data_IF_817012917773
#
_entry.id   IF_817012917773
#
_cell.length_a   1.000
_cell.length_b   1.000
_cell.length_c   1.000
_cell.angle_alpha   90.00
_cell.angle_beta   90.00
_cell.angle_gamma   90.00
#
_symmetry.space_group_name_H-M   'P 1'
#
loop_
_entity.id
_entity.type
_entity.pdbx_description
1 polymer ?
#
# COMPACT_ATOMS: atom_id res chain seq x y z
N UNK A 1 -10.15 48.22 -21.14
CA UNK A 1 -10.54 47.15 -20.19
C UNK A 1 -9.94 46.70 -19.18
N UNK A 2 -11.01 47.49 -18.23
CA UNK A 2 -10.97 47.70 -16.50
C UNK A 2 -11.81 46.36 -16.39
N UNK A 3 -10.70 45.73 -15.24
CA UNK A 3 -11.10 44.20 -14.46
C UNK A 3 -12.83 44.63 -13.71
N UNK A 4 -13.53 44.09 -14.05
CA UNK A 4 -14.38 43.62 -12.99
C UNK A 4 -13.69 42.95 -11.51
N UNK A 5 -13.62 44.00 -10.93
CA UNK A 5 -13.66 43.67 -9.11
C UNK A 5 -15.00 43.19 -8.92
N UNK A 6 -14.62 41.48 -9.10
CA UNK A 6 -15.62 40.72 -8.55
C UNK A 6 -16.08 40.97 -6.93
N UNK A 7 -17.03 41.39 -6.41
CA UNK A 7 -17.34 41.59 -4.76
C UNK A 7 -17.29 40.17 -4.70
N UNK A 8 -16.43 39.66 -4.07
CA UNK A 8 -15.63 38.22 -3.39
C UNK A 8 -16.88 38.20 -2.28
N UNK A 9 -18.03 37.91 -1.75
CA UNK A 9 -18.36 38.02 -0.69
C UNK A 9 -17.92 38.26 0.56
N UNK A 10 -18.29 39.17 1.41
CA UNK A 10 -17.49 39.79 2.22
C UNK A 10 -17.74 38.38 3.59
N UNK A 11 -16.82 37.73 3.60
CA UNK A 11 -16.12 36.76 4.94
C UNK A 11 -16.20 37.52 5.73
N UNK A 12 -17.16 37.23 7.23
CA UNK A 12 -17.48 37.46 8.24
C UNK A 12 -16.98 36.92 8.93
N UNK A 13 -15.76 37.46 9.95
CA UNK A 13 -14.89 36.82 10.99
C UNK A 13 -15.61 35.77 11.46
N UNK A 14 -14.69 34.75 11.89
CA UNK A 14 -15.56 33.79 12.93
C UNK A 14 -15.27 34.49 14.27
N UNK A 15 -16.02 34.20 15.23
CA UNK A 15 -16.29 34.59 16.74
C UNK A 15 -15.17 34.05 17.66
N UNK A 16 -14.36 32.80 17.12
CA UNK A 16 -13.02 32.64 18.13
C UNK A 16 -12.30 32.62 17.25
N UNK A 17 -10.97 33.30 17.61
CA UNK A 17 -9.92 33.99 16.90
C UNK A 17 -8.85 32.95 17.56
N UNK A 18 -8.03 32.21 17.12
CA UNK A 18 -6.81 31.53 17.01
C UNK A 18 -5.73 31.95 17.35
N UNK A 19 -5.02 32.41 17.67
CA UNK A 19 -3.47 32.88 17.75
C UNK A 19 -2.71 32.22 16.53
N UNK A 20 -2.05 32.30 15.70
CA UNK A 20 -1.08 31.56 14.98
C UNK A 20 0.28 31.18 15.32
N UNK A 21 0.54 29.80 15.57
CA UNK A 21 1.95 29.70 15.43
C UNK A 21 3.04 29.77 14.34
N UNK A 22 4.06 30.01 14.93
CA UNK A 22 5.33 29.86 14.17
C UNK A 22 6.01 28.41 13.36
N UNK A 23 5.52 28.55 12.00
CA UNK A 23 6.12 27.31 11.62
C UNK A 23 4.90 26.08 11.57
N UNK A 24 3.51 25.75 12.49
CA UNK A 24 2.48 25.24 12.18
C UNK A 24 2.28 24.67 10.99
N UNK A 25 1.95 25.74 10.35
CA UNK A 25 1.23 25.72 8.56
C UNK A 25 -0.20 25.71 9.04
N UNK A 26 -0.52 25.80 7.36
CA UNK A 26 -2.10 26.10 6.91
C UNK A 26 -3.07 24.95 7.56
N UNK A 27 -2.81 23.52 7.51
CA UNK A 27 -3.79 22.72 7.96
C UNK A 27 -3.78 22.28 9.25
N UNK A 28 -2.67 22.69 10.29
CA UNK A 28 -3.07 22.62 11.55
C UNK A 28 -3.34 23.31 11.66
N UNK A 29 -3.26 24.94 11.59
CA UNK A 29 -4.04 26.23 12.22
C UNK A 29 -4.99 25.65 11.74
N UNK A 30 -5.91 25.63 10.56
CA UNK A 30 -6.85 25.46 9.89
C UNK A 30 -8.20 24.42 11.12
N UNK A 31 -7.28 23.33 11.65
CA UNK A 31 -7.77 22.09 11.93
C UNK A 31 -8.09 23.19 13.78
N UNK A 32 -7.25 23.98 14.66
CA UNK A 32 -7.20 24.57 15.63
C UNK A 32 -8.48 25.30 15.53
N UNK A 33 -8.28 26.49 14.59
CA UNK A 33 -9.36 27.03 14.16
C UNK A 33 -11.09 26.86 14.18
N UNK A 34 -10.90 25.60 13.43
CA UNK A 34 -12.41 24.79 13.19
C UNK A 34 -12.66 24.58 14.73
N UNK A 35 -11.89 24.45 15.67
CA UNK A 35 -12.59 23.11 16.62
C UNK A 35 -12.61 24.68 18.14
N UNK A 36 -11.93 25.51 18.08
CA UNK A 36 -12.47 26.59 18.56
C UNK A 36 -13.64 27.51 18.25
N UNK A 37 -14.27 27.06 16.96
CA UNK A 37 -15.16 27.74 16.38
C UNK A 37 -16.26 26.54 16.35
N UNK A 38 -16.01 25.56 16.99
CA UNK A 38 -16.98 24.19 17.08
C UNK A 38 -17.24 23.37 15.43
N UNK A 39 -16.94 23.64 14.84
CA UNK A 39 -16.86 23.90 13.59
C UNK A 39 -15.93 22.58 13.31
N UNK A 40 -16.36 21.30 12.18
CA UNK A 40 -15.71 20.66 11.45
C UNK A 40 -14.63 21.02 10.92
N UNK A 41 -13.56 19.81 11.20
CA UNK A 41 -12.11 20.99 9.80
C UNK A 41 -12.39 20.65 8.77
N UNK A 42 -13.30 19.57 8.06
CA UNK A 42 -12.99 19.13 6.96
C UNK A 42 -14.16 20.01 6.21
N UNK A 43 -15.11 20.61 7.18
CA UNK A 43 -16.32 21.37 6.18
C UNK A 43 -15.30 22.81 6.11
N UNK A 44 -14.95 23.56 7.34
CA UNK A 44 -13.83 24.86 7.00
C UNK A 44 -12.82 24.67 6.04
N UNK A 45 -12.50 23.42 5.80
CA UNK A 45 -11.29 23.22 4.50
C UNK A 45 -11.91 23.15 3.90
N UNK A 46 -12.96 23.02 3.25
CA UNK A 46 -13.98 22.89 2.17
C UNK A 46 -14.17 24.52 1.32
N UNK A 47 -14.72 24.76 2.85
CA UNK A 47 -15.35 26.27 2.37
C UNK A 47 -14.18 27.00 1.89
N UNK A 48 -13.24 26.99 2.23
CA UNK A 48 -11.57 28.39 2.41
C UNK A 48 -11.17 27.54 0.90
N UNK A 49 -11.54 26.84 0.25
CA UNK A 49 -11.12 26.60 -1.12
C UNK A 49 -11.94 27.28 -2.22
N UNK A 50 -11.19 27.68 -3.11
CA UNK A 50 -11.17 28.31 -4.46
C UNK A 50 -11.13 27.95 -6.04
N UNK A 51 -12.51 27.44 -6.34
CA UNK A 51 -13.53 27.40 -6.24
C UNK A 51 -13.63 26.15 -5.34
N UNK A 52 -14.54 26.41 -5.00
CA UNK A 52 -15.02 25.35 -3.52
C UNK A 52 -15.55 24.03 -4.34
N UNK A 53 -14.55 23.06 -3.97
CA UNK A 53 -14.32 22.18 -4.58
C UNK A 53 -13.74 21.29 -3.59
N UNK A 54 -13.91 19.90 -3.74
CA UNK A 54 -13.96 18.42 -2.76
C UNK A 54 -11.99 18.50 -2.41
N UNK A 55 -11.28 18.68 -3.71
CA UNK A 55 -9.90 18.73 -3.76
C UNK A 55 -9.16 20.38 -3.96
N UNK A 56 -9.85 21.36 -4.09
CA UNK A 56 -9.48 22.76 -3.86
C UNK A 56 -7.81 22.65 -2.58
N UNK A 57 -7.02 23.69 -3.12
CA UNK A 57 -6.46 23.95 -2.04
C UNK A 57 -7.04 25.59 -1.47
N UNK A 58 -6.51 25.49 0.01
CA UNK A 58 -7.37 26.52 0.56
C UNK A 58 -6.30 27.77 -0.14
N UNK A 59 -7.47 28.91 -0.30
CA UNK A 59 -7.12 30.11 -0.51
C UNK A 59 -6.42 30.74 1.18
N UNK A 60 -5.85 31.47 0.83
CA UNK A 60 -4.81 32.62 1.75
C UNK A 60 -5.87 33.47 1.85
N UNK A 61 -6.23 34.42 1.01
CA UNK A 61 -6.82 35.65 1.14
C UNK A 61 -8.32 35.02 1.85
N UNK A 62 -9.12 33.77 1.79
CA UNK A 62 -10.42 33.67 2.46
C UNK A 62 -9.94 33.01 3.46
N UNK A 63 -9.02 32.45 3.83
CA UNK A 63 -8.34 32.65 5.69
C UNK A 63 -7.84 33.65 6.23
N UNK A 64 -7.27 34.50 5.37
CA UNK A 64 -7.37 36.05 6.32
C UNK A 64 -8.86 36.30 6.51
N UNK A 65 -9.64 36.63 5.71
CA UNK A 65 -11.01 37.30 5.41
C UNK A 65 -11.80 36.51 6.66
N UNK A 66 -12.05 35.12 6.68
CA UNK A 66 -12.50 34.51 7.75
C UNK A 66 -11.37 34.55 9.84
N UNK A 67 -10.09 35.41 9.68
CA UNK A 67 -9.63 35.63 10.70
C UNK A 67 -9.61 36.95 11.09
N UNK A 68 -9.69 37.77 10.09
CA UNK A 68 -9.68 39.03 10.83
C UNK A 68 -8.29 39.79 10.16
N UNK A 69 -7.31 38.55 9.52
CA UNK A 69 -5.97 38.93 9.80
C UNK A 69 -5.68 39.56 8.43
N UNK A 70 -4.41 40.04 8.16
CA UNK A 70 -3.58 40.01 7.08
C UNK A 70 -3.13 38.81 6.22
N UNK A 71 -3.55 38.67 5.11
CA UNK A 71 -2.97 37.21 4.67
C UNK A 71 -1.35 37.06 4.34
N UNK A 72 -0.37 38.12 4.19
CA UNK A 72 0.63 37.92 3.84
C UNK A 72 1.55 37.46 5.59
N UNK A 73 0.98 38.30 6.31
CA UNK A 73 1.29 38.56 8.05
C UNK A 73 0.89 36.60 8.17
N UNK A 74 0.08 36.53 7.68
CA UNK A 74 -0.73 35.04 7.85
C UNK A 74 0.32 34.03 7.52
N UNK A 75 0.54 34.00 6.11
CA UNK A 75 0.98 33.01 5.64
C UNK A 75 3.06 33.23 5.89
N UNK A 76 3.19 34.30 6.18
CA UNK A 76 4.81 34.26 6.63
C UNK A 76 4.94 33.50 8.07
N UNK A 77 3.45 34.12 9.17
CA UNK A 77 3.82 33.10 10.38
C UNK A 77 3.81 31.57 9.96
N UNK A 78 2.61 30.88 9.37
CA UNK A 78 2.38 29.80 9.65
C UNK A 78 3.12 29.38 8.75
N UNK A 79 3.92 29.37 7.59
CA UNK A 79 4.72 28.69 6.74
C UNK A 79 6.25 29.16 6.84
N UNK A 80 6.78 30.24 7.93
CA UNK A 80 8.02 30.15 8.33
C UNK A 80 8.61 29.02 9.13
N UNK A 81 9.44 28.41 8.30
CA UNK A 81 10.05 26.96 9.07
C UNK A 81 11.99 27.05 9.05
N UNK A 82 12.44 26.71 10.01
CA UNK A 82 14.04 26.89 9.94
C UNK A 82 14.40 25.28 9.22
N UNK A 83 15.14 25.64 7.92
CA UNK A 83 15.87 23.89 7.07
C UNK A 83 16.29 23.43 8.19
N UNK A 84 15.81 21.95 8.23
CA UNK A 84 16.44 21.09 9.20
C UNK A 84 18.24 20.72 9.10
N UNK A 85 18.92 21.18 8.16
CA UNK A 85 20.32 21.08 7.74
C UNK A 85 21.22 22.15 8.22
N UNK A 86 20.70 24.01 7.96
CA UNK A 86 21.50 24.96 8.39
C UNK A 86 20.67 25.96 9.29
N UNK A 87 19.66 25.70 9.80
CA UNK A 87 18.92 26.25 10.82
C UNK A 87 18.07 27.85 10.27
N UNK A 88 18.69 28.09 8.76
CA UNK A 88 18.21 29.24 8.27
C UNK A 88 16.80 29.20 7.99
N UNK A 89 15.74 29.86 8.34
CA UNK A 89 14.06 30.61 8.10
C UNK A 89 14.20 30.18 6.46
N UNK A 90 13.83 29.02 5.88
CA UNK A 90 12.36 28.76 4.91
C UNK A 90 11.84 30.10 4.19
N UNK A 91 11.49 30.70 3.35
CA UNK A 91 10.36 31.16 2.44
C UNK A 91 9.29 30.74 2.58
N UNK A 92 8.17 31.24 2.73
CA UNK A 92 6.64 30.74 2.81
C UNK A 92 6.64 30.12 1.34
N UNK A 93 6.11 29.44 1.32
CA UNK A 93 5.90 28.74 -0.76
C UNK A 93 4.36 29.77 -0.68
N UNK A 94 4.42 29.97 -1.89
CA UNK A 94 3.04 30.19 -2.98
C UNK A 94 2.08 29.20 -2.92
N UNK A 95 2.66 27.96 -2.65
CA UNK A 95 1.61 26.62 -3.03
C UNK A 95 1.43 26.55 -1.79
N UNK A 96 0.08 26.40 -1.05
CA UNK A 96 -0.72 25.55 0.03
C UNK A 96 -0.34 23.87 0.03
N UNK A 97 0.57 23.65 1.39
CA UNK A 97 0.78 22.22 1.62
C UNK A 97 2.12 21.59 1.01
N UNK A 98 3.08 22.30 -0.10
CA UNK A 98 4.54 21.63 -0.45
C UNK A 98 5.26 22.58 0.46
N UNK A 99 5.59 21.93 1.57
CA UNK A 99 6.95 22.61 2.77
C UNK A 99 7.82 21.73 2.14
N UNK A 100 9.02 23.21 1.77
CA UNK A 100 10.20 22.83 1.22
C UNK A 100 10.69 22.03 3.05
N UNK A 101 11.48 21.67 3.63
CA UNK A 101 12.40 20.99 4.53
C UNK A 101 13.28 21.56 4.74
N UNK A 102 14.24 22.36 3.66
CA UNK A 102 15.29 22.40 3.16
C UNK A 102 15.59 23.74 2.33
N UNK A 103 15.99 25.07 2.63
CA UNK A 103 16.29 26.26 2.15
C UNK A 103 16.99 26.03 0.88
N UNK A 104 17.80 25.21 0.74
CA UNK A 104 18.31 25.51 -0.85
C UNK A 104 18.85 24.36 -1.27
N UNK A 105 19.07 23.94 -2.38
CA UNK A 105 20.01 22.70 -3.13
C UNK A 105 21.12 22.15 -2.36
N UNK A 106 21.98 22.99 -1.88
CA UNK A 106 22.75 22.94 -1.10
C UNK A 106 22.57 22.13 -0.05
N UNK A 107 22.13 22.61 0.84
CA UNK A 107 20.96 21.90 1.85
C UNK A 107 20.49 20.39 1.65
N UNK A 108 20.16 20.59 0.45
CA UNK A 108 19.25 19.22 -0.03
C UNK A 108 20.44 17.71 -0.44
N UNK A 109 21.07 18.32 -0.97
CA UNK A 109 22.29 17.26 -1.06
C UNK A 109 23.43 17.35 0.10
N UNK A 110 23.50 18.06 1.38
CA UNK A 110 24.59 17.90 2.34
C UNK A 110 23.15 16.94 3.39
N UNK A 111 21.91 16.94 3.64
CA UNK A 111 21.04 15.97 3.72
C UNK A 111 20.96 15.08 3.02
N UNK A 112 21.19 14.92 1.78
CA UNK A 112 21.43 13.51 0.95
C UNK A 112 22.38 12.82 1.46
N UNK A 113 23.76 13.47 1.63
CA UNK A 113 24.90 12.87 1.44
C UNK A 113 24.61 12.59 2.98
N UNK A 114 24.38 13.08 3.92
CA UNK A 114 24.04 12.66 5.59
C UNK A 114 23.36 11.18 5.56
N UNK A 115 22.18 11.41 4.67
CA UNK A 115 21.15 10.07 4.76
C UNK A 115 22.13 8.97 4.11
N UNK A 116 23.16 9.48 2.96
CA UNK A 116 23.61 7.83 2.47
C UNK A 116 24.50 7.24 3.78
N UNK A 117 23.65 6.37 4.59
CA UNK A 117 24.64 5.56 5.28
C UNK A 117 25.15 5.04 4.42
N UNK A 118 26.99 5.59 5.05
CA UNK A 118 27.95 4.30 4.45
C UNK A 118 27.95 3.96 5.57
N UNK A 119 27.68 2.18 5.60
CA UNK A 119 27.92 1.39 6.10
C UNK A 119 29.33 0.68 5.81
N UNK A 120 30.15 0.01 6.72
CA UNK A 120 31.50 -0.43 6.32
C UNK A 120 31.04 -1.56 5.81
N UNK A 121 32.25 -2.38 4.81
CA UNK A 121 31.75 -3.51 4.19
C UNK A 121 32.18 -4.94 5.21
N UNK A 122 31.19 -5.76 5.36
CA UNK A 122 31.64 -6.48 6.39
C UNK A 122 32.74 -7.33 6.51
N UNK A 123 33.64 -7.83 4.71
CA UNK A 123 34.54 -8.35 4.51
C UNK A 123 35.94 -7.71 4.86
N UNK A 124 36.12 -5.98 3.90
CA UNK A 124 37.07 -5.63 3.71
C UNK A 124 37.14 -4.16 4.63
N UNK A 125 35.87 -4.01 5.44
CA UNK A 125 35.65 -2.52 6.11
C UNK A 125 35.14 -0.93 5.98
N UNK A 126 35.78 -1.28 4.04
CA UNK A 126 35.39 0.05 3.56
C UNK A 126 34.54 0.57 3.23
N UNK A 127 34.33 2.11 3.49
CA UNK A 127 32.49 2.46 3.37
C UNK A 127 32.54 2.34 2.27
N UNK A 128 30.98 1.75 1.75
CA UNK A 128 30.63 1.94 1.16
C UNK A 128 28.83 2.60 1.14
N UNK A 129 28.43 2.46 -0.22
CA UNK A 129 27.04 3.01 -0.20
C UNK A 129 25.98 2.05 -0.30
N UNK A 130 25.05 1.84 0.66
CA UNK A 130 23.85 0.60 1.12
C UNK A 130 23.03 1.37 -0.37
N UNK A 131 23.18 0.82 -1.59
CA UNK A 131 21.67 0.62 -2.41
C UNK A 131 20.76 -0.09 -1.73
N UNK A 132 19.11 1.42 -1.90
CA UNK A 132 17.69 0.31 -1.07
C UNK A 132 17.87 -1.34 -1.98
N UNK A 133 17.60 -2.33 -1.05
CA UNK A 133 17.62 -3.62 -1.49
C UNK A 133 18.71 -4.39 -1.39
N UNK A 134 19.89 -3.78 -1.09
CA UNK A 134 20.84 -4.60 -1.22
C UNK A 134 21.31 -5.25 0.68
N UNK A 135 20.89 -6.56 0.79
CA UNK A 135 20.85 -7.52 1.65
C UNK A 135 21.98 -7.34 2.47
N UNK A 136 23.03 -7.88 1.92
CA UNK A 136 24.43 -7.86 2.46
C UNK A 136 25.59 -6.81 1.80
N UNK A 137 26.06 -5.99 2.78
CA UNK A 137 26.80 -5.22 3.14
C UNK A 137 28.17 -5.56 2.94
N UNK A 138 28.20 -5.75 1.43
CA UNK A 138 29.31 -6.17 0.71
C UNK A 138 29.83 -4.85 -0.78
N UNK A 139 31.21 -4.73 -0.79
CA UNK A 139 31.44 -3.23 -1.50
C UNK A 139 31.37 -3.79 -3.10
N UNK A 140 32.52 -5.48 -2.72
CA UNK A 140 32.65 -5.40 -4.44
C UNK A 140 32.25 -7.07 -4.63
N UNK A 141 32.03 -7.18 -5.91
CA UNK A 141 32.07 -8.94 -6.58
C UNK A 141 33.37 -10.01 -5.38
N UNK A 142 34.68 -8.83 -5.41
CA UNK A 142 35.28 -9.74 -4.67
C UNK A 142 34.56 -10.52 -3.38
N UNK A 143 34.63 -8.97 -2.48
CA UNK A 143 34.19 -9.01 -1.20
C UNK A 143 32.96 -10.70 -1.35
N UNK A 144 31.66 -10.24 -2.21
CA UNK A 144 30.94 -11.39 -2.61
C UNK A 144 31.04 -12.64 -2.47
N UNK A 145 32.21 -12.91 -3.22
CA UNK A 145 32.87 -14.39 -3.25
C UNK A 145 33.47 -14.57 -1.96
N UNK A 146 34.50 -13.84 -1.55
CA UNK A 146 34.69 -13.89 -0.23
C UNK A 146 34.06 -14.29 0.88
N UNK A 147 32.76 -13.82 1.17
CA UNK A 147 31.64 -14.12 2.09
C UNK A 147 30.85 -15.30 1.78
N UNK A 148 31.19 -15.67 0.61
CA UNK A 148 30.28 -16.68 0.13
C UNK A 148 31.33 -17.98 0.51
N UNK A 149 32.66 -17.87 0.32
CA UNK A 149 33.70 -19.01 0.16
C UNK A 149 33.66 -19.27 1.97
N UNK A 150 33.36 -17.87 2.73
CA UNK A 150 33.77 -18.25 4.07
C UNK A 150 32.17 -18.88 4.64
N UNK A 151 30.92 -18.58 4.00
CA UNK A 151 29.37 -19.77 4.14
C UNK A 151 29.78 -21.01 3.90
N UNK A 152 30.20 -21.50 3.18
CA UNK A 152 31.04 -22.75 2.64
C UNK A 152 31.54 -23.56 3.62
N UNK A 153 32.78 -22.66 4.34
CA UNK A 153 33.63 -23.08 4.81
C UNK A 153 33.02 -23.52 6.80
N UNK A 154 32.18 -22.49 6.79
CA UNK A 154 31.18 -22.40 8.03
C UNK A 154 30.37 -23.47 7.69
N UNK A 155 29.59 -23.56 6.78
CA UNK A 155 28.80 -25.12 6.43
C UNK A 155 29.34 -26.44 6.95
N UNK A 156 30.68 -26.35 5.99
CA UNK A 156 31.44 -27.91 6.17
C UNK A 156 31.68 -28.25 7.90
N UNK A 157 31.69 -27.02 8.22
CA UNK A 157 32.49 -27.05 9.90
C UNK A 157 31.63 -27.20 10.76
N UNK A 158 30.29 -26.78 10.15
CA UNK A 158 28.95 -27.14 11.41
C UNK A 158 28.68 -28.67 10.66
N UNK A 159 28.59 -29.00 9.61
CA UNK A 159 28.43 -30.70 9.19
C UNK A 159 29.16 -32.25 9.86
N UNK A 160 30.41 -31.45 10.11
CA UNK A 160 31.21 -32.25 10.73
C UNK A 160 31.33 -32.64 12.15
N UNK A 161 30.79 -31.61 13.11
CA UNK A 161 30.46 -31.12 14.67
C UNK A 161 29.06 -32.13 15.04
N UNK A 162 28.27 -32.68 13.95
CA UNK A 162 27.16 -32.94 14.18
C UNK A 162 26.61 -34.36 15.23
N UNK A 163 28.57 -35.56 15.24
CA UNK A 163 28.39 -37.17 15.68
C UNK A 163 28.74 -37.42 17.06
N UNK A 164 28.25 -36.11 17.47
CA UNK A 164 28.47 -36.33 19.30
C UNK A 164 27.26 -36.02 19.78
N UNK A 165 26.65 -37.07 20.05
CA UNK A 165 25.17 -37.19 20.81
C UNK A 165 24.56 -36.50 21.96
N UNK A 166 24.69 -34.96 22.18
CA UNK A 166 24.54 -34.15 23.13
C UNK A 166 23.73 -33.26 22.18
N UNK A 167 22.04 -33.24 22.63
CA UNK A 167 21.18 -32.44 21.99
C UNK A 167 21.69 -31.25 22.44
N UNK A 168 22.70 -30.27 21.62
CA UNK A 168 22.62 -28.92 21.68
C UNK A 168 21.85 -28.15 20.42
N UNK A 169 20.68 -27.49 21.69
CA UNK A 169 19.21 -27.13 20.44
C UNK A 169 20.29 -25.67 19.47
N UNK A 170 20.01 -26.43 18.54
CA UNK A 170 20.57 -25.85 17.67
C UNK A 170 20.16 -24.02 17.29
N UNK A 171 20.72 -23.28 17.34
CA UNK A 171 20.31 -22.04 17.59
C UNK A 171 19.45 -21.46 16.02
N UNK A 172 18.48 -21.41 16.14
CA UNK A 172 17.72 -21.43 14.89
C UNK A 172 17.85 -19.74 14.70
N UNK A 173 18.66 -19.36 13.23
CA UNK A 173 19.00 -17.98 13.16
C UNK A 173 17.58 -17.70 12.27
N UNK A 174 17.27 -16.25 12.35
CA UNK A 174 16.16 -15.47 11.45
C UNK A 174 16.63 -15.41 10.39
N UNK A 175 15.25 -15.78 9.58
CA UNK A 175 15.77 -15.94 7.96
C UNK A 175 16.18 -14.51 7.36
N UNK A 176 15.48 -13.44 7.97
CA UNK A 176 15.31 -12.10 7.53
C UNK A 176 16.63 -11.14 8.03
N UNK A 177 17.11 -11.16 9.07
CA UNK A 177 18.66 -10.80 9.54
C UNK A 177 19.39 -11.55 10.42
N UNK A 178 19.49 -12.88 10.40
CA UNK A 178 20.47 -13.74 10.66
C UNK A 178 20.65 -13.73 12.39
N UNK A 179 20.47 -13.40 13.15
CA UNK A 179 20.07 -13.20 14.77
C UNK A 179 19.19 -14.22 15.35
N UNK A 180 19.89 -15.15 15.81
CA UNK A 180 19.46 -16.32 17.26
C UNK A 180 18.06 -15.48 16.90
N UNK A 181 17.08 -16.74 17.13
CA UNK A 181 15.75 -16.62 17.21
C UNK A 181 15.48 -16.82 18.99
N UNK A 182 14.99 -15.58 19.16
CA UNK A 182 14.51 -15.93 20.75
C UNK A 182 14.14 -17.41 21.31
N UNK A 183 14.27 -17.75 22.96
CA UNK A 183 14.20 -18.61 23.04
C UNK A 183 12.65 -19.04 23.67
N UNK A 184 12.34 -19.78 23.08
CA UNK A 184 11.10 -20.58 23.37
C UNK A 184 9.87 -19.95 22.21
N UNK A 185 10.86 -19.64 21.19
CA UNK A 185 9.52 -19.16 19.60
C UNK A 185 9.46 -20.74 19.32
N UNK A 186 8.07 -20.87 18.71
CA UNK A 186 7.73 -22.09 18.63
C UNK A 186 8.36 -22.53 17.51
N UNK A 187 8.53 -24.20 16.86
CA UNK A 187 9.77 -24.82 16.00
C UNK A 187 9.16 -24.16 14.60
N UNK A 188 7.99 -23.61 14.46
CA UNK A 188 7.66 -23.10 12.96
C UNK A 188 7.95 -22.01 12.34
N UNK A 189 8.07 -21.24 13.47
CA UNK A 189 8.98 -19.09 13.73
C UNK A 189 9.97 -18.90 13.23
N UNK A 190 10.46 -19.05 11.87
CA UNK A 190 11.15 -18.39 10.85
C UNK A 190 12.03 -17.11 11.33
N UNK A 191 11.18 -16.18 11.87
CA UNK A 191 11.51 -14.90 11.91
C UNK A 191 11.30 -14.02 13.42
N UNK A 192 12.16 -13.23 13.24
CA UNK A 192 12.76 -13.11 15.40
C UNK A 192 11.52 -11.83 15.70
N UNK A 193 11.07 -10.71 14.52
CA UNK A 193 10.35 -9.56 14.90
C UNK A 193 9.05 -9.76 13.48
N UNK A 194 8.11 -9.28 14.19
CA UNK A 194 6.70 -8.84 12.99
C UNK A 194 7.86 -7.76 11.85
N UNK A 195 8.65 -6.80 11.85
CA UNK A 195 9.72 -6.01 11.22
C UNK A 195 10.07 -7.63 10.06
N UNK A 196 10.77 -8.48 10.73
CA UNK A 196 11.76 -9.14 10.18
C UNK A 196 10.38 -10.25 9.43
N UNK A 197 9.29 -10.87 9.86
CA UNK A 197 8.42 -11.26 9.34
C UNK A 197 7.66 -10.33 7.88
N UNK A 198 7.37 -9.19 7.64
CA UNK A 198 7.35 -8.21 6.87
C UNK A 198 8.38 -8.24 5.90
N UNK A 199 9.42 -8.07 6.72
CA UNK A 199 10.42 -8.01 5.20
C UNK A 199 10.61 -9.31 4.68
N UNK A 200 10.60 -11.35 5.27
CA UNK A 200 10.99 -12.23 4.79
C UNK A 200 9.84 -12.34 3.75
N UNK A 201 8.54 -11.86 4.35
CA UNK A 201 7.03 -11.83 3.60
C UNK A 201 7.57 -11.08 1.93
N UNK A 202 7.81 -10.00 1.88
CA UNK A 202 8.58 -9.07 0.98
C UNK A 202 9.08 -9.79 -0.14
N UNK A 203 10.52 -10.75 0.34
CA UNK A 203 11.15 -11.38 -0.44
C UNK A 203 10.63 -12.58 -0.56
N UNK A 204 10.04 -13.39 -0.03
CA UNK A 204 9.33 -14.33 -0.71
C UNK A 204 8.63 -14.51 -2.41
N UNK A 205 8.06 -13.11 -1.97
CA UNK A 205 7.39 -13.21 -2.99
C UNK A 205 8.27 -12.39 -4.89
N UNK A 206 9.60 -11.81 -4.26
CA UNK A 206 10.47 -11.97 -5.13
C UNK A 206 11.15 -13.15 -5.53
N UNK A 207 11.38 -14.04 -4.76
CA UNK A 207 12.42 -14.78 -4.94
C UNK A 207 11.32 -16.14 -5.24
N UNK A 208 10.05 -16.12 -5.80
CA UNK A 208 9.01 -17.54 -6.37
C UNK A 208 9.10 -16.66 -7.87
N UNK A 209 10.07 -17.12 -8.08
CA UNK A 209 9.96 -16.34 -9.85
C UNK A 209 9.12 -17.07 -10.66
N UNK A 210 8.46 -18.58 -10.38
CA UNK A 210 7.10 -19.51 -10.43
C UNK A 210 6.06 -18.51 -11.32
N UNK A 211 5.88 -17.35 -10.30
CA UNK A 211 4.77 -16.20 -10.52
C UNK A 211 4.93 -15.35 -11.30
N UNK A 212 6.54 -15.24 -12.02
CA UNK A 212 6.91 -14.42 -13.29
C UNK A 212 7.31 -15.24 -14.98
N UNK A 213 7.66 -16.60 -14.75
CA UNK A 213 7.81 -17.54 -15.69
C UNK A 213 6.14 -17.86 -16.21
N UNK A 214 4.95 -17.33 -15.63
CA UNK A 214 3.54 -17.63 -16.51
C UNK A 214 3.20 -16.96 -17.23
N UNK A 215 2.85 -17.29 -18.18
CA UNK A 215 3.29 -16.26 -19.63
C UNK A 215 2.05 -15.41 -19.14
N UNK A 216 2.01 -14.37 -20.01
CA UNK A 216 0.91 -13.35 -19.14
C UNK A 216 -0.35 -14.20 -19.87
N UNK A 217 -1.20 -14.20 -18.89
CA UNK A 217 -2.60 -15.00 -19.22
C UNK A 217 -3.70 -14.41 -20.44
N UNK A 218 -3.48 -14.87 -21.40
CA UNK A 218 -4.49 -14.32 -22.57
C UNK A 218 -6.08 -14.43 -21.74
N UNK A 219 -6.17 -14.58 -21.31
CA UNK A 219 -7.53 -14.95 -20.32
C UNK A 219 -7.68 -14.24 -18.96
N UNK A 220 -8.81 -13.47 -18.61
CA UNK A 220 -9.11 -13.32 -17.41
C UNK A 220 -9.44 -14.43 -16.22
N UNK A 221 -8.89 -14.66 -15.49
CA UNK A 221 -8.73 -15.64 -14.20
C UNK A 221 -9.99 -15.64 -13.65
N UNK A 222 -10.84 -14.74 -13.82
CA UNK A 222 -12.38 -14.81 -12.95
C UNK A 222 -13.35 -15.13 -14.22
N UNK A 223 -13.39 -14.47 -14.90
CA UNK A 223 -14.59 -14.63 -16.26
C UNK A 223 -14.22 -15.30 -17.44
N UNK A 224 -12.99 -15.38 -18.09
CA UNK A 224 -12.20 -16.31 -18.94
C UNK A 224 -12.03 -15.62 -20.21
N UNK A 225 -13.34 -14.03 -20.28
CA UNK A 225 -12.63 -13.86 -21.63
C UNK A 225 -11.65 -13.21 -21.70
N UNK A 226 -10.96 -13.16 -23.15
CA UNK A 226 -9.63 -12.82 -23.77
C UNK A 226 -9.65 -11.43 -23.28
N UNK A 227 -8.02 -11.11 -23.21
CA UNK A 227 -7.97 -9.73 -22.32
C UNK A 227 -8.34 -8.80 -24.68
N UNK A 228 -9.02 -8.09 -24.52
CA UNK A 228 -8.62 -6.89 -25.56
C UNK A 228 -6.99 -6.84 -25.79
N UNK A 229 -6.59 -6.81 -27.10
CA UNK A 229 -5.39 -6.57 -27.16
C UNK A 229 -4.89 -5.03 -27.37
N UNK A 230 -5.82 -4.11 -26.52
CA UNK A 230 -5.50 -2.76 -26.24
C UNK A 230 -3.96 -2.31 -25.61
N UNK A 231 -2.98 -2.24 -26.47
CA UNK A 231 -2.01 -1.85 -26.04
C UNK A 231 -0.73 -2.62 -24.87
N UNK A 232 0.22 -3.00 -24.91
CA UNK A 232 1.06 -4.05 -24.44
C UNK A 232 1.48 -3.15 -23.04
N UNK A 233 0.16 -3.18 -22.19
CA UNK A 233 0.73 -2.85 -20.47
C UNK A 233 1.86 -3.94 -20.15
N UNK A 234 2.81 -3.26 -19.40
CA UNK A 234 3.82 -3.48 -18.52
C UNK A 234 3.80 -4.24 -17.56
N UNK A 235 2.61 -4.97 -17.54
CA UNK A 235 2.57 -5.66 -16.24
C UNK A 235 1.61 -6.81 -16.50
N UNK A 236 1.50 -8.11 -16.16
CA UNK A 236 0.67 -8.76 -16.45
C UNK A 236 -0.82 -8.88 -15.15
N UNK A 237 -1.78 -8.01 -16.29
CA UNK A 237 -3.04 -7.94 -16.20
C UNK A 237 -3.66 -9.41 -15.55
N UNK A 238 -4.32 -9.93 -14.34
CA UNK A 238 -4.70 -10.80 -14.19
C UNK A 238 -6.10 -11.27 -13.91
N UNK A 239 -7.34 -9.29 -14.33
CA UNK A 239 -8.39 -9.37 -14.19
C UNK A 239 -8.68 -8.13 -15.72
N UNK A 240 -9.70 -8.52 -16.87
CA UNK A 240 -10.06 -7.99 -17.64
C UNK A 240 -10.77 -6.32 -16.91
N UNK A 241 -11.09 -6.30 -15.91
CA UNK A 241 -11.82 -5.08 -15.47
C UNK A 241 -11.63 -4.87 -14.35
N UNK A 242 -11.84 -3.64 -13.63
CA UNK A 242 -12.27 -3.50 -12.07
C UNK A 242 -13.41 -4.17 -11.54
N UNK A 243 -14.64 -4.72 -11.92
CA UNK A 243 -15.27 -5.45 -11.86
C UNK A 243 -14.87 -7.03 -11.32
N UNK A 244 -14.11 -7.41 -11.95
CA UNK A 244 -13.84 -9.00 -12.39
C UNK A 244 -12.96 -8.59 -10.70
N UNK A 245 -11.43 -7.61 -10.82
CA UNK A 245 -11.24 -7.84 -9.85
C UNK A 245 -11.96 -7.97 -8.35
N UNK A 246 -12.97 -7.30 -8.41
CA UNK A 246 -13.99 -6.44 -7.12
C UNK A 246 -14.32 -8.09 -6.61
N UNK A 247 -14.94 -8.75 -7.57
CA UNK A 247 -15.58 -9.88 -7.32
C UNK A 247 -14.85 -10.66 -7.19
N UNK A 248 -13.51 -11.34 -7.50
CA UNK A 248 -12.66 -12.01 -7.12
C UNK A 248 -12.45 -11.97 -5.56
N UNK A 249 -12.23 -10.65 -5.19
CA UNK A 249 -11.82 -10.08 -3.93
C UNK A 249 -12.82 -11.07 -3.08
N UNK A 250 -14.33 -11.07 -3.17
CA UNK A 250 -15.23 -11.39 -2.66
C UNK A 250 -15.35 -12.45 -2.69
N UNK A 251 -14.77 -14.04 -3.17
CA UNK A 251 -14.70 -14.92 -3.16
C UNK A 251 -16.20 -15.25 -3.45
N UNK A 252 -16.87 -14.34 -4.91
CA UNK A 252 -17.50 -14.96 -6.08
C UNK A 252 -17.62 -15.93 -6.34
N UNK A 253 -17.87 -17.21 -6.40
CA UNK A 253 -17.44 -18.14 -7.67
C UNK A 253 -17.51 -17.74 -8.85
N UNK A 254 -17.25 -17.79 -10.22
CA UNK A 254 -17.41 -17.29 -11.25
C UNK A 254 -18.75 -18.34 -12.31
N UNK A 255 -18.75 -19.29 -11.29
CA UNK A 255 -19.97 -20.35 -11.87
C UNK A 255 -21.30 -19.65 -11.93
N UNK A 256 -21.68 -18.39 -12.04
CA UNK A 256 -23.55 -18.30 -12.78
C UNK A 256 -23.36 -18.20 -14.16
N UNK A 257 -22.60 -18.83 -14.89
CA UNK A 257 -23.07 -18.70 -15.92
C UNK A 257 -22.94 -20.17 -16.58
N UNK A 258 -22.88 -21.52 -16.17
CA UNK A 258 -23.45 -22.34 -16.01
C UNK A 258 -25.18 -22.67 -16.26
N UNK A 259 -25.28 -22.36 -17.18
CA UNK A 259 -26.99 -23.02 -17.43
C UNK A 259 -27.17 -24.07 -16.63
N UNK A 260 -27.71 -24.20 -15.59
CA UNK A 260 -27.95 -25.29 -14.87
C UNK A 260 -29.19 -25.59 -15.44
N UNK A 261 -28.88 -27.49 -15.95
CA UNK A 261 -29.84 -27.90 -16.97
C UNK A 261 -30.49 -28.79 -15.87
N UNK A 262 -31.92 -29.19 -16.12
CA UNK A 262 -33.07 -29.84 -15.12
C UNK A 262 -32.68 -31.19 -15.50
N UNK A 263 -32.40 -31.59 -13.90
CA UNK A 263 -31.64 -33.13 -13.69
C UNK A 263 -32.65 -34.81 -14.33
N UNK A 264 -33.45 -34.09 -15.17
CA UNK A 264 -35.08 -34.74 -15.54
C UNK A 264 -34.73 -35.02 -17.16
N UNK A 265 -35.07 -33.51 -17.65
CA UNK A 265 -35.15 -33.20 -19.27
C UNK A 265 -33.95 -32.68 -19.88
N UNK A 266 -33.26 -32.00 -18.83
CA UNK A 266 -31.93 -31.62 -19.55
C UNK A 266 -31.76 -29.81 -20.13
N UNK A 267 -33.42 -29.53 -19.82
CA UNK A 267 -33.45 -28.15 -20.39
C UNK A 267 -32.78 -27.33 -19.61
N UNK A 268 -32.79 -25.84 -19.78
CA UNK A 268 -32.47 -24.24 -18.92
C UNK A 268 -33.43 -24.47 -18.08
N UNK A 269 -32.68 -24.09 -16.77
CA UNK A 269 -33.70 -23.54 -15.55
C UNK A 269 -33.40 -22.37 -15.08
N UNK A 270 -34.92 -21.08 -15.90
CA UNK A 270 -34.51 -19.98 -15.37
C UNK A 270 -34.23 -19.97 -13.84
N UNK A 271 -33.76 -18.56 -13.22
CA UNK A 271 -34.23 -18.34 -11.82
C UNK A 271 -35.21 -17.97 -11.66
N UNK A 272 -35.53 -18.11 -10.43
CA UNK A 272 -36.74 -17.20 -10.07
C UNK A 272 -36.62 -15.73 -9.73
N UNK A 273 -37.35 -15.13 -8.90
CA UNK A 273 -37.08 -13.88 -8.38
C UNK A 273 -36.51 -13.18 -7.73
N UNK A 274 -35.78 -14.57 -6.83
CA UNK A 274 -35.30 -14.28 -6.04
C UNK A 274 -33.85 -15.08 -5.93
N UNK A 275 -33.36 -15.31 -7.43
CA UNK A 275 -32.24 -15.81 -8.38
C UNK A 275 -31.85 -16.80 -7.83
N UNK A 276 -32.85 -17.81 -6.72
CA UNK A 276 -32.46 -19.44 -6.14
C UNK A 276 -32.74 -20.42 -7.89
N UNK A 277 -31.95 -21.22 -8.10
CA UNK A 277 -31.65 -22.28 -9.28
C UNK A 277 -32.59 -23.28 -8.78
N UNK A 278 -33.60 -23.27 -9.43
CA UNK A 278 -34.65 -25.27 -8.63
C UNK A 278 -33.65 -25.86 -9.06
N UNK A 279 -33.62 -27.64 -8.47
CA UNK A 279 -33.10 -28.20 -9.57
C UNK A 279 -34.09 -28.87 -10.55
N UNK A 280 -35.04 -28.33 -10.73
CA UNK A 280 -36.29 -28.80 -11.80
C UNK A 280 -36.93 -28.06 -12.18
N UNK A 281 -36.92 -28.08 -13.66
CA UNK A 281 -37.73 -26.87 -14.25
C UNK A 281 -39.10 -27.00 -14.15
N UNK A 282 -39.87 -27.71 -13.88
CA UNK A 282 -41.59 -28.11 -13.59
C UNK A 282 -41.61 -29.42 -12.31
N UNK A 283 -42.82 -29.33 -11.23
CA UNK A 283 -42.83 -30.40 -10.87
C UNK A 283 -43.53 -31.04 -11.47
N UNK A 284 -43.35 -31.41 -12.54
CA UNK A 284 -43.69 -32.75 -13.42
C UNK A 284 -42.82 -33.79 -13.28
N UNK A 285 -41.42 -32.78 -13.87
CA UNK A 285 -39.78 -33.21 -14.25
C UNK A 285 -39.68 -33.89 -12.47
N UNK A 286 -39.92 -33.14 -11.20
CA UNK A 286 -39.36 -33.08 -10.39
C UNK A 286 -40.29 -35.02 -9.69
N UNK A 287 -41.30 -34.90 -9.89
CA UNK A 287 -42.48 -36.34 -10.09
C UNK A 287 -41.28 -37.80 -10.78
N UNK A 288 -41.41 -36.99 -12.01
CA UNK A 288 -40.76 -38.24 -12.92
C UNK A 288 -39.49 -38.61 -12.32
N UNK A 289 -38.36 -37.62 -11.87
CA UNK A 289 -37.34 -38.04 -11.98
C UNK A 289 -37.33 -38.95 -10.39
N UNK A 290 -38.37 -38.56 -9.52
CA UNK A 290 -38.25 -39.96 -8.18
C UNK A 290 -39.32 -40.77 -8.82
N UNK A 291 -39.63 -40.86 -9.69
CA UNK A 291 -40.52 -42.50 -9.86
C UNK A 291 -39.71 -43.27 -10.78
N UNK A 292 -38.39 -42.32 -11.47
CA UNK A 292 -37.56 -42.85 -12.41
C UNK A 292 -36.06 -43.72 -11.29
N UNK A 293 -36.11 -43.03 -9.84
CA UNK A 293 -35.16 -43.56 -8.96
C UNK A 293 -36.10 -44.69 -7.95
N UNK A 294 -37.41 -44.99 -7.75
CA UNK A 294 -38.18 -45.77 -7.30
C UNK A 294 -37.87 -47.00 -8.27
N UNK A 295 -38.00 -47.24 -9.45
CA UNK A 295 -38.07 -48.05 -10.12
C UNK A 295 -37.25 -48.76 -10.21
N UNK A 296 -35.89 -47.61 -10.51
CA UNK A 296 -34.29 -48.21 -9.92
C UNK A 296 -33.91 -48.78 -9.07
N UNK A 297 -34.95 -48.40 -7.67
CA UNK A 297 -34.00 -48.67 -6.54
C UNK A 297 -35.35 -50.39 -6.58
N UNK A 298 -36.06 -50.60 -7.00
CA UNK A 298 -36.96 -52.28 -7.21
C UNK A 298 -36.05 -52.83 -8.05
N UNK A 299 -35.14 -52.71 -8.78
CA UNK A 299 -34.64 -53.50 -9.91
C UNK A 299 -33.04 -53.94 -9.51
N UNK A 300 -32.83 -53.39 -8.05
CA UNK A 300 -31.89 -53.58 -7.79
C UNK A 300 -31.43 -54.63 -6.61
#
# INVERSE_FOLDING_TARGET
>A
MTGLAGTDPQLVPLPFQVRPKAGEGGPMFIRRLAQANHLPPLYLRRFLNEPPGPRGKPSWARLAAITGRDPDLLRTTLETKKCVECGTDIPPSETFGRRAILCSMRCRTRAHRRRQTTAPCRICEKPMKIQIGQRHRLCSSACRRTAYLQRQRDGAAAMTRSDDGRSVQETRLCIACEKPLPPGAYAHRRTCSATCRLQASRWSRIASPAKFTQPPADRCEFCHEPFLKSRPSTGMRRWCSGRCRQRAHRGLDPAPYRIRTCGHCQEPIERNELGRVSQWCSRSCREKARRHRRATADSS
#
